data_IF_036548141273
#
_entry.id   IF_036548141273
#
_cell.length_a   1.000
_cell.length_b   1.000
_cell.length_c   1.000
_cell.angle_alpha   90.00
_cell.angle_beta   90.00
_cell.angle_gamma   90.00
#
_symmetry.space_group_name_H-M   'P 1'
#
loop_
_entity.id
_entity.type
_entity.pdbx_description
1 polymer ?
#
# COMPACT_ATOMS: atom_id res chain seq x y z
N UNK A 1 25.43 -6.13 -29.37
CA UNK A 1 24.40 -5.25 -28.88
C UNK A 1 24.75 -5.20 -27.14
N UNK A 2 25.57 -3.79 -26.72
CA UNK A 2 25.67 -3.27 -25.09
C UNK A 2 24.48 -2.87 -24.10
N UNK A 3 24.41 -3.64 -23.29
CA UNK A 3 23.68 -3.29 -22.33
C UNK A 3 24.13 -2.70 -21.29
N UNK A 4 24.17 -1.24 -21.05
CA UNK A 4 24.42 -0.40 -19.94
C UNK A 4 23.29 -0.70 -18.83
N UNK A 5 23.92 -1.05 -17.59
CA UNK A 5 23.30 -1.18 -16.49
C UNK A 5 23.05 0.26 -15.52
N UNK A 6 22.05 0.81 -15.30
CA UNK A 6 21.69 1.78 -14.61
C UNK A 6 21.29 1.01 -13.09
N UNK A 7 22.47 1.59 -12.11
CA UNK A 7 21.56 1.41 -10.92
C UNK A 7 20.48 2.66 -10.39
N UNK A 8 19.30 2.19 -10.65
CA UNK A 8 18.07 2.60 -10.57
C UNK A 8 17.95 2.95 -8.65
N UNK A 9 18.17 4.02 -8.05
CA UNK A 9 17.62 4.24 -6.37
C UNK A 9 16.23 4.34 -6.85
N UNK A 10 15.47 3.66 -6.22
CA UNK A 10 13.75 4.04 -5.65
C UNK A 10 13.77 4.83 -4.33
N UNK A 11 13.03 6.06 -4.28
CA UNK A 11 12.75 6.56 -3.11
C UNK A 11 11.56 5.72 -2.71
N UNK A 12 11.46 5.22 -1.45
CA UNK A 12 10.37 4.75 -0.31
C UNK A 12 10.16 6.06 0.53
N UNK A 13 9.02 6.50 0.22
CA UNK A 13 7.98 7.16 1.14
C UNK A 13 7.79 6.58 2.38
N UNK A 14 8.12 7.27 3.91
CA UNK A 14 7.38 6.06 5.03
C UNK A 14 7.02 7.32 5.89
N UNK A 15 5.76 7.75 6.35
CA UNK A 15 4.92 8.80 6.76
C UNK A 15 3.41 8.31 7.57
N UNK A 16 4.18 8.91 8.79
CA UNK A 16 3.00 8.58 9.70
C UNK A 16 1.55 9.73 9.81
N UNK A 17 0.31 9.27 9.93
CA UNK A 17 -1.09 10.36 9.61
C UNK A 17 -0.42 11.01 10.85
N UNK A 18 -1.18 11.80 11.00
CA UNK A 18 -1.05 13.18 11.94
C UNK A 18 -2.35 12.50 12.86
N UNK A 19 -3.64 12.43 12.31
CA UNK A 19 -4.87 11.52 12.83
C UNK A 19 -4.83 10.46 12.92
N UNK A 20 -4.20 9.74 12.70
CA UNK A 20 -4.17 8.31 12.57
C UNK A 20 -5.02 7.65 13.81
N UNK A 21 -5.19 7.79 14.76
CA UNK A 21 -6.02 6.89 15.87
C UNK A 21 -7.47 7.28 15.76
N UNK A 22 -7.91 8.85 15.02
CA UNK A 22 -9.18 8.50 15.02
C UNK A 22 -9.63 8.14 13.29
N UNK A 23 -8.83 8.35 12.57
CA UNK A 23 -8.87 7.43 11.27
C UNK A 23 -8.86 6.01 11.05
N UNK A 24 -8.05 5.08 11.85
CA UNK A 24 -8.09 3.97 11.69
C UNK A 24 -9.09 3.92 12.77
N UNK A 25 -9.60 4.29 13.92
CA UNK A 25 -11.27 3.96 14.51
C UNK A 25 -12.76 3.54 13.74
N UNK A 26 -12.44 4.68 12.88
CA UNK A 26 -13.60 5.06 11.33
C UNK A 26 -13.13 3.85 10.51
N UNK A 27 -11.68 3.86 10.12
CA UNK A 27 -11.81 2.77 9.08
C UNK A 27 -12.23 1.32 9.71
N UNK A 28 -11.88 0.89 10.53
CA UNK A 28 -12.42 -0.41 10.89
C UNK A 28 -13.88 -1.01 11.23
N UNK A 29 -14.63 0.77 11.88
CA UNK A 29 -15.62 0.00 11.22
C UNK A 29 -16.63 -0.14 10.25
N UNK A 30 -16.27 0.91 9.36
CA UNK A 30 -16.39 0.93 7.61
C UNK A 30 -15.88 -0.37 7.46
N UNK A 31 -15.03 -0.92 7.84
CA UNK A 31 -14.43 -2.52 7.49
C UNK A 31 -15.39 -3.55 7.85
N UNK A 32 -16.39 -3.27 8.72
CA UNK A 32 -16.94 -4.73 9.05
C UNK A 32 -18.25 -4.65 8.28
N UNK A 33 -18.81 -3.88 7.36
CA UNK A 33 -19.29 -3.52 6.28
C UNK A 33 -18.99 -4.44 5.29
N UNK A 34 -17.67 -4.53 4.82
CA UNK A 34 -16.97 -4.58 3.64
C UNK A 34 -16.66 -6.02 3.63
N UNK A 35 -16.98 -6.56 2.01
CA UNK A 35 -16.78 -8.23 1.81
C UNK A 35 -15.51 -8.62 1.55
N UNK A 36 -14.85 -9.78 2.14
CA UNK A 36 -13.57 -10.39 2.05
C UNK A 36 -13.60 -11.68 1.34
N UNK A 37 -13.12 -11.88 0.10
CA UNK A 37 -12.67 -12.85 0.14
C UNK A 37 -10.74 -12.97 -0.79
N UNK A 38 -10.91 -14.66 -1.05
CA UNK A 38 -9.54 -14.82 -1.33
C UNK A 38 -8.79 -14.96 -2.99
N UNK A 39 -9.06 -13.62 -3.62
CA UNK A 39 -9.53 -14.17 -5.44
C UNK A 39 -7.68 -14.33 -5.42
N UNK A 40 -6.92 -14.15 -4.96
CA UNK A 40 -5.62 -14.16 -5.45
C UNK A 40 -4.62 -14.96 -4.64
N UNK A 41 -4.92 -16.11 -4.22
CA UNK A 41 -3.94 -16.93 -3.20
C UNK A 41 -2.23 -16.98 -3.93
N UNK A 42 -2.04 -17.03 -5.06
CA UNK A 42 -0.93 -17.23 -5.51
C UNK A 42 -0.15 -16.22 -5.56
N UNK A 43 -0.37 -14.36 -5.44
CA UNK A 43 0.29 -13.85 -5.05
C UNK A 43 0.13 -12.88 -3.36
N UNK A 44 -1.28 -12.79 -3.11
CA UNK A 44 -1.86 -12.33 -1.77
C UNK A 44 -2.73 -13.42 -1.33
N UNK A 45 -1.85 -13.97 -0.25
CA UNK A 45 -2.33 -15.38 0.61
C UNK A 45 -2.93 -14.95 1.86
N UNK A 46 -4.30 -13.82 1.86
CA UNK A 46 -4.98 -13.22 2.81
C UNK A 46 -6.20 -12.74 2.33
N UNK A 47 -7.24 -12.79 3.08
CA UNK A 47 -8.16 -12.04 2.57
C UNK A 47 -8.40 -10.72 1.42
N UNK A 48 -9.25 -9.99 0.58
CA UNK A 48 -8.81 -9.38 0.23
C UNK A 48 -10.38 -8.42 0.16
N UNK A 49 -10.70 -7.43 0.24
CA UNK A 49 -11.68 -6.79 -0.79
C UNK A 49 -11.90 -6.39 -2.01
N UNK A 50 -12.66 -6.41 -2.54
CA UNK A 50 -12.92 -5.63 -3.90
C UNK A 50 -11.56 -4.57 -4.25
N UNK A 51 -11.08 -4.67 -5.28
CA UNK A 51 -10.04 -3.95 -5.66
C UNK A 51 -10.93 -2.29 -5.94
N UNK A 52 -12.01 -1.86 -5.69
CA UNK A 52 -12.75 -0.76 -6.21
C UNK A 52 -13.37 -0.37 -4.80
N UNK A 53 -13.01 -1.17 -4.17
CA UNK A 53 -14.19 -1.21 -1.89
C UNK A 53 -13.51 0.82 -2.15
N UNK A 54 -14.55 1.12 -2.07
CA UNK A 54 -14.48 2.66 -1.49
C UNK A 54 -15.15 3.06 -0.27
N UNK A 55 -14.64 3.50 0.60
CA UNK A 55 -15.04 4.24 2.02
C UNK A 55 -15.30 5.06 2.29
N UNK A 56 -15.88 5.71 2.83
CA UNK A 56 -15.81 7.63 3.39
C UNK A 56 -14.37 8.11 3.98
N UNK A 57 -14.10 7.11 4.75
CA UNK A 57 -13.04 7.56 5.34
C UNK A 57 -11.53 7.30 5.05
N UNK A 58 -11.81 6.37 3.86
CA UNK A 58 -10.59 5.93 2.81
C UNK A 58 -10.15 6.97 2.38
N UNK A 59 -11.03 8.01 1.54
CA UNK A 59 -10.83 8.76 0.75
C UNK A 59 -10.18 10.51 1.27
N UNK A 60 -10.32 10.61 2.96
CA UNK A 60 -9.15 11.29 3.48
C UNK A 60 -7.65 10.69 3.38
N UNK A 61 -7.48 9.47 3.65
CA UNK A 61 -6.29 8.49 3.44
C UNK A 61 -5.51 8.59 1.72
N UNK A 62 -6.60 8.62 0.89
CA UNK A 62 -6.12 8.58 -0.55
C UNK A 62 -5.52 10.15 -0.67
N UNK A 63 -6.12 11.48 -0.40
CA UNK A 63 -5.91 12.75 -0.26
C UNK A 63 -4.44 13.23 0.13
N UNK A 64 -4.19 12.30 1.70
CA UNK A 64 -3.24 12.60 2.21
C UNK A 64 -1.83 11.89 1.85
N UNK A 65 -2.19 10.78 1.09
CA UNK A 65 -1.31 9.78 0.07
C UNK A 65 -0.84 11.07 -1.04
N UNK A 66 -1.62 11.30 -2.07
CA UNK A 66 -1.70 12.20 -3.01
C UNK A 66 -0.91 13.51 -2.21
N UNK A 67 -0.75 14.48 -1.35
CA UNK A 67 -0.14 15.13 -1.37
C UNK A 67 1.32 14.65 -0.85
N UNK A 68 1.41 13.82 -0.37
CA UNK A 68 2.97 13.22 0.00
C UNK A 68 3.60 12.57 -1.28
N UNK A 69 2.80 11.88 -2.28
CA UNK A 69 3.73 11.88 -3.35
C UNK A 69 3.49 13.09 -4.34
N UNK A 70 3.19 14.22 -4.51
CA UNK A 70 3.51 15.35 -5.08
C UNK A 70 4.24 15.97 -4.43
N UNK A 71 4.87 16.29 -2.92
CA UNK A 71 5.31 16.82 -2.36
C UNK A 71 7.06 16.39 -2.59
N UNK A 72 6.76 14.66 -2.66
CA UNK A 72 8.43 14.17 -2.31
C UNK A 72 8.82 13.86 -3.68
N UNK A 73 7.78 13.79 -4.58
CA UNK A 73 8.46 13.47 -6.30
C UNK A 73 8.30 14.34 -6.93
N UNK A 74 7.95 15.76 -5.98
CA UNK A 74 8.13 17.32 -7.10
C UNK A 74 7.51 17.00 -8.35
N UNK A 75 5.82 16.66 -8.40
CA UNK A 75 5.77 16.33 -9.60
C UNK A 75 4.69 17.69 -9.63
N UNK A 76 4.84 18.26 -10.92
CA UNK A 76 3.96 19.71 -11.43
C UNK A 76 2.73 19.31 -11.64
N UNK A 77 1.89 20.60 -11.20
CA UNK A 77 0.42 19.99 -11.67
C UNK A 77 0.12 20.19 -12.65
N UNK A 78 0.63 20.06 -13.74
CA UNK A 78 0.17 18.99 -15.03
C UNK A 78 -0.17 17.44 -15.01
N UNK A 79 0.39 17.17 -14.21
CA UNK A 79 0.42 15.49 -13.71
C UNK A 79 -0.44 15.60 -12.96
N UNK A 80 -1.83 14.73 -13.54
CA UNK A 80 -2.92 14.29 -12.86
C UNK A 80 -2.65 13.40 -12.22
N UNK A 81 -3.05 12.31 -10.38
CA UNK A 81 -2.92 11.62 -9.64
C UNK A 81 -4.32 11.07 -9.74
N UNK A 82 -4.47 9.73 -10.13
CA UNK A 82 -5.73 8.71 -10.58
C UNK A 82 -5.66 7.52 -9.49
N UNK A 83 -6.15 7.84 -8.21
CA UNK A 83 -6.15 6.13 -7.44
C UNK A 83 -7.54 5.08 -8.24
N UNK A 84 -6.88 4.38 -9.68
CA UNK A 84 -7.44 3.46 -10.20
C UNK A 84 -8.21 2.62 -9.89
N UNK A 85 -7.44 2.24 -8.70
CA UNK A 85 -8.00 1.16 -7.81
C UNK A 85 -7.51 0.88 -6.26
N UNK A 86 -7.93 0.56 -4.99
CA UNK A 86 -7.99 0.16 -3.39
C UNK A 86 -8.91 -0.53 -3.30
N UNK A 87 -7.82 -1.38 -1.92
CA UNK A 87 -8.67 -2.25 -1.38
C UNK A 87 -8.11 -2.89 0.18
N UNK A 88 -9.28 -3.12 0.78
CA UNK A 88 -8.36 -3.52 1.97
C UNK A 88 -7.85 -5.08 2.10
N UNK A 89 -7.07 -5.50 2.72
CA UNK A 89 -6.31 -6.80 2.91
C UNK A 89 -6.27 -7.00 4.72
N UNK A 90 -7.19 -8.48 5.02
CA UNK A 90 -6.95 -8.64 6.43
C UNK A 90 -6.16 -9.90 6.22
N UNK A 91 -4.95 -10.17 7.23
CA UNK A 91 -3.66 -10.81 7.35
C UNK A 91 -4.25 -11.96 8.93
N UNK A 92 -4.32 -12.97 8.34
CA UNK A 92 -4.40 -14.09 9.75
C UNK A 92 -2.76 -14.32 10.11
N UNK A 93 -2.85 -15.36 10.42
CA UNK A 93 -1.14 -15.89 11.33
C UNK A 93 -0.96 -17.04 10.46
N UNK A 94 0.27 -16.76 9.23
CA UNK A 94 0.25 -17.71 8.14
C UNK A 94 0.39 -17.10 7.32
N UNK A 95 -0.36 -16.00 6.92
CA UNK A 95 -0.92 -15.24 5.80
C UNK A 95 0.35 -14.72 5.45
N UNK A 96 0.80 -14.41 3.98
CA UNK A 96 1.54 -13.88 3.35
C UNK A 96 1.30 -12.96 2.24
N UNK A 97 2.31 -12.24 1.46
CA UNK A 97 2.25 -11.70 0.26
C UNK A 97 3.77 -12.35 -0.67
N UNK A 98 3.61 -12.79 -1.95
CA UNK A 98 4.61 -13.41 -2.65
C UNK A 98 5.00 -11.75 -3.02
N UNK A 99 6.57 -12.08 -3.64
CA UNK A 99 7.31 -11.02 -4.49
C UNK A 99 6.33 -11.15 -5.48
N UNK A 100 6.86 -9.35 -5.86
CA UNK A 100 5.83 -9.08 -7.08
C UNK A 100 5.82 -7.77 -7.15
N UNK A 101 5.36 -6.74 -8.13
CA UNK A 101 5.03 -5.53 -8.78
C UNK A 101 3.78 -5.39 -8.89
N UNK A 102 3.88 -3.50 -9.05
CA UNK A 102 2.62 -3.05 -9.45
C UNK A 102 2.51 -2.68 -11.51
N UNK A 103 3.47 -2.89 -11.56
CA UNK A 103 3.60 -2.81 -13.11
C UNK A 103 2.14 -2.59 -14.16
N UNK A 104 1.51 -2.02 -14.89
CA UNK A 104 2.60 -0.20 -15.02
C UNK A 104 1.64 0.91 -13.78
N UNK A 105 1.35 0.81 -12.83
CA UNK A 105 1.39 2.02 -12.01
C UNK A 105 2.29 2.95 -11.85
N UNK A 106 2.26 4.11 -11.62
CA UNK A 106 3.08 4.84 -11.12
C UNK A 106 3.73 4.81 -10.07
N UNK A 107 2.71 4.93 -9.01
CA UNK A 107 2.98 4.30 -7.40
C UNK A 107 2.18 3.37 -7.27
N UNK A 108 2.51 2.37 -5.73
CA UNK A 108 1.95 2.50 -4.97
C UNK A 108 1.93 2.43 -3.78
N UNK A 109 0.90 2.03 -2.94
CA UNK A 109 1.17 2.20 -1.47
C UNK A 109 0.28 1.73 -0.65
N UNK A 110 0.54 1.40 0.55
CA UNK A 110 0.23 0.71 1.65
C UNK A 110 0.00 1.57 3.29
N UNK A 111 -1.05 1.32 3.52
CA UNK A 111 -1.53 2.30 4.85
C UNK A 111 -1.89 1.30 6.14
N UNK A 112 -1.37 1.30 6.84
CA UNK A 112 -1.29 0.20 7.59
C UNK A 112 -2.51 0.45 9.00
N UNK A 113 -3.59 -0.06 8.83
CA UNK A 113 -4.89 0.46 9.77
C UNK A 113 -4.70 -0.16 11.34
N UNK A 114 -4.34 -1.99 11.13
CA UNK A 114 -4.76 -2.32 12.48
C UNK A 114 -2.85 -2.82 12.52
N UNK A 115 -2.39 -3.10 13.57
CA UNK A 115 -0.91 -3.95 13.84
C UNK A 115 -0.86 -4.82 14.69
N UNK A 116 -1.37 -5.80 15.24
CA UNK A 116 -1.21 -6.40 16.12
C UNK A 116 0.35 -7.11 16.49
N UNK A 117 0.57 -7.09 17.65
CA UNK A 117 2.36 -7.67 18.28
C UNK A 117 2.64 -8.81 17.08
N UNK A 118 3.69 -9.17 16.57
CA UNK A 118 3.65 -10.15 15.60
C UNK A 118 3.30 -9.81 13.80
N UNK A 119 2.69 -8.66 13.26
CA UNK A 119 2.86 -7.92 12.29
C UNK A 119 4.04 -7.97 11.52
N UNK A 120 3.94 -8.98 10.40
CA UNK A 120 4.97 -8.67 9.32
C UNK A 120 5.15 -7.95 9.10
N UNK A 121 6.53 -6.78 8.92
CA UNK A 121 7.06 -6.27 7.86
C UNK A 121 6.96 -6.17 6.25
N UNK A 122 6.86 -5.00 5.77
CA UNK A 122 6.88 -4.69 4.66
C UNK A 122 8.36 -4.95 3.74
N UNK A 123 9.10 -5.95 2.47
CA UNK A 123 10.30 -6.37 2.64
C UNK A 123 10.33 -6.18 1.08
N UNK A 124 11.48 -4.85 0.85
CA UNK A 124 12.23 -4.76 -0.73
C UNK A 124 12.57 -5.79 -1.29
N UNK A 125 12.38 -6.86 -1.87
CA UNK A 125 12.95 -7.57 -2.24
C UNK A 125 14.54 -7.49 -2.96
N UNK A 126 14.66 -6.63 -3.83
CA UNK A 126 16.14 -6.76 -3.82
C UNK A 126 17.54 -6.28 -3.24
N UNK A 127 16.60 -5.06 -1.76
CA UNK A 127 17.32 -4.53 -1.46
C UNK A 127 17.60 -5.71 0.19
N UNK A 128 16.88 -6.26 0.37
CA UNK A 128 15.97 -6.50 1.65
C UNK A 128 15.99 -5.63 2.88
N UNK A 129 15.84 -4.42 2.78
CA UNK A 129 15.21 -2.95 3.08
C UNK A 129 13.97 -3.92 3.85
N UNK A 130 13.83 -3.42 5.22
CA UNK A 130 11.86 -3.55 5.75
C UNK A 130 11.71 -2.35 6.53
N UNK A 131 10.33 -2.42 6.31
CA UNK A 131 9.30 -0.97 6.82
C UNK A 131 8.47 -2.02 7.83
N UNK A 132 8.84 -1.52 8.70
CA UNK A 132 7.98 -2.34 10.05
C UNK A 132 6.31 -2.03 10.06
N UNK A 133 5.55 -2.45 9.93
CA UNK A 133 3.94 -2.88 10.11
C UNK A 133 3.50 -1.88 11.48
N UNK A 134 3.32 -0.58 11.27
CA UNK A 134 2.76 0.38 12.67
C UNK A 134 1.25 1.13 12.10
N UNK A 135 0.72 0.80 13.19
CA UNK A 135 -0.38 1.15 12.68
C UNK A 135 -0.77 2.78 12.34
N UNK A 136 -1.29 3.31 11.09
CA UNK A 136 -1.02 5.04 10.80
C UNK A 136 -0.11 5.33 10.20
N UNK A 137 0.60 4.53 9.52
CA UNK A 137 1.89 4.55 8.57
C UNK A 137 1.75 4.13 6.96
N UNK A 138 1.83 4.99 6.60
CA UNK A 138 1.89 5.13 4.76
C UNK A 138 2.90 4.21 4.32
N UNK A 139 3.22 3.94 3.68
CA UNK A 139 4.67 2.93 2.77
C UNK A 139 4.32 3.52 1.33
N UNK A 140 4.92 4.59 0.62
CA UNK A 140 4.30 4.83 -0.66
C UNK A 140 5.99 4.49 -1.31
N UNK A 141 5.37 3.66 -3.04
CA UNK A 141 7.12 3.14 -3.72
C UNK A 141 6.37 3.73 -4.89
N UNK A 142 7.41 3.23 -6.18
CA UNK A 142 7.31 3.34 -7.46
C UNK A 142 6.53 2.17 -7.94
N UNK A 143 5.94 1.84 -8.97
CA UNK A 143 4.97 0.44 -8.76
C UNK A 143 5.78 -0.84 -9.45
N UNK A 144 6.67 -0.61 -10.04
CA UNK A 144 7.54 -1.38 -10.09
C UNK A 144 8.78 -1.73 -9.14
N UNK A 145 8.55 -1.13 -8.09
CA UNK A 145 9.77 -1.86 -7.48
C UNK A 145 9.24 -3.14 -6.95
N UNK A 146 10.02 -4.45 -6.53
CA UNK A 146 9.58 -5.85 -6.01
C UNK A 146 9.41 -5.65 -4.17
N UNK A 147 8.35 -6.07 -3.92
CA UNK A 147 8.30 -6.18 -2.37
C UNK A 147 7.56 -7.38 -2.55
N UNK A 148 7.32 -7.67 -1.03
CA UNK A 148 6.70 -8.88 -0.38
C UNK A 148 6.38 -8.76 0.93
N UNK A 149 5.44 -9.35 1.90
CA UNK A 149 5.52 -9.88 3.15
C UNK A 149 5.56 -11.23 3.27
N UNK A 150 6.33 -11.74 4.52
CA UNK A 150 6.41 -12.73 5.06
C UNK A 150 5.30 -13.09 5.57
N UNK A 151 5.40 -14.15 6.01
CA UNK A 151 4.58 -15.10 6.84
C UNK A 151 4.24 -14.49 7.91
N UNK A 152 2.30 -13.76 8.30
CA UNK A 152 2.48 -12.93 9.50
C UNK A 152 2.47 -14.28 10.78
N UNK A 153 2.69 -13.20 11.66
CA UNK A 153 2.71 -13.87 13.01
C UNK A 153 1.67 -14.18 13.92
N UNK A 154 0.64 -12.90 13.69
CA UNK A 154 -0.63 -12.70 14.45
C UNK A 154 -1.61 -12.94 13.53
N UNK A 155 -2.90 -12.82 14.20
CA UNK A 155 -4.20 -12.72 13.42
C UNK A 155 -4.63 -11.02 13.44
N UNK A 156 -5.17 -10.73 12.17
CA UNK A 156 -5.94 -8.92 12.79
C UNK A 156 -5.06 -8.28 11.91
N UNK A 157 -3.90 -8.35 11.41
CA UNK A 157 -3.28 -7.22 10.41
C UNK A 157 -4.02 -6.79 9.74
N UNK A 158 -4.59 -5.48 9.43
CA UNK A 158 -5.14 -4.96 8.36
C UNK A 158 -4.58 -3.71 7.87
N UNK A 159 -4.82 -3.91 6.54
CA UNK A 159 -4.10 -2.47 5.36
C UNK A 159 -5.18 -2.27 4.55
N UNK A 160 -4.68 -1.16 4.14
CA UNK A 160 -5.13 -0.22 3.04
C UNK A 160 -4.49 -0.45 1.77
N UNK A 161 -4.37 -1.02 0.81
CA UNK A 161 -3.50 -0.78 -0.44
C UNK A 161 -3.80 -0.01 -1.67
N UNK A 162 -3.55 0.41 -2.73
CA UNK A 162 -3.55 0.57 -3.90
C UNK A 162 -2.71 1.12 -4.77
N UNK A 163 -3.37 1.85 -6.11
CA UNK A 163 -2.45 2.13 -6.78
C UNK A 163 -2.90 3.23 -7.60
N UNK A 164 -1.57 3.85 -7.85
CA UNK A 164 -1.83 5.57 -8.28
C UNK A 164 -1.46 5.08 -9.64
N UNK A 165 -2.11 6.71 -10.77
CA UNK A 165 -1.41 6.25 -12.04
C UNK A 165 -0.91 7.76 -12.33
N UNK A 166 -0.19 7.78 -12.83
CA UNK A 166 0.20 9.91 -13.54
C UNK A 166 -0.43 9.96 -14.89
N UNK A 167 -1.68 10.97 -15.19
CA UNK A 167 -1.46 11.40 -16.73
C UNK A 167 -1.51 12.87 -16.71
N UNK A 168 -0.80 13.14 -18.20
CA UNK A 168 -0.74 14.40 -18.37
C UNK A 168 -2.40 15.67 -18.03
N UNK A 169 -2.18 16.43 -17.74
CA UNK A 169 -3.70 17.37 -17.35
C UNK A 169 -3.49 18.21 -19.05
N UNK A 170 -4.01 17.90 -20.25
CA UNK A 170 -4.71 19.02 -21.10
C UNK A 170 -5.00 19.92 -20.92
#
# INVERSE_FOLDING_TARGET
MMKIRLRENHDVLVAEHPLKDSLNKKLLKEIEEVEFSNPKPTIVNAAMSDFRTHTRTMSFILEWIESLIRENYKLSHEFGLEFYNSWYIKYEKGDKTNSHTHIPAAFSFVYYIQTPKGSSPMIFTHTGKRVKAEAGKAVIFPGNVWHHVPKNKCSGRIVLSGHVTSTLLS
#
